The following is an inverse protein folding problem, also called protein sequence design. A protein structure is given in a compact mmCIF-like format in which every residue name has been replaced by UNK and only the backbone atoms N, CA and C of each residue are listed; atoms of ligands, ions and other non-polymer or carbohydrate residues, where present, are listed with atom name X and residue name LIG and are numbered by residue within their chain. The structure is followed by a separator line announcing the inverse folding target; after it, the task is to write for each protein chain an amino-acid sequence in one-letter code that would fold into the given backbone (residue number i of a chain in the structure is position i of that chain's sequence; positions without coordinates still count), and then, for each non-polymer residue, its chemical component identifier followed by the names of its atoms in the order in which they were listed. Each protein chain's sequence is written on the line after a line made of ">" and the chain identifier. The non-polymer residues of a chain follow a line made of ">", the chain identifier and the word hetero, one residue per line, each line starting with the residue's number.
data_IF_747405237342
#
_entry.id   IF_747405237342
#
_cell.length_a   1.000
_cell.length_b   1.000
_cell.length_c   1.000
_cell.angle_alpha   90.00
_cell.angle_beta   90.00
_cell.angle_gamma   90.00
#
_symmetry.space_group_name_H-M   'P 1'
#
loop_
_entity.id
_entity.type
_entity.pdbx_description
1 polymer ?
#
# COMPACT_ATOMS: atom_id res chain seq x y z
N UNK A 1 -0.40 4.02 -13.76
CA UNK A 1 1.40 3.53 -12.16
C UNK A 1 1.81 4.91 -11.71
N UNK A 2 1.45 5.06 -10.76
CA UNK A 2 1.69 6.20 -9.53
C UNK A 2 2.55 6.89 -9.80
N UNK A 3 4.14 6.37 -10.02
CA UNK A 3 5.25 6.98 -10.50
C UNK A 3 4.97 8.01 -11.81
N UNK A 4 4.54 7.66 -12.80
CA UNK A 4 4.22 8.29 -14.15
C UNK A 4 3.22 9.33 -13.71
N UNK A 5 2.32 9.23 -13.30
CA UNK A 5 0.56 10.26 -12.49
C UNK A 5 1.21 11.34 -12.32
N UNK A 6 2.41 10.88 -10.52
CA UNK A 6 2.56 12.16 -9.77
C UNK A 6 4.29 12.44 -10.54
N UNK A 7 4.68 12.21 -12.02
CA UNK A 7 5.91 12.83 -12.23
C UNK A 7 7.01 13.00 -11.15
N UNK A 8 6.99 11.31 -10.54
CA UNK A 8 8.11 11.09 -9.71
C UNK A 8 9.19 10.73 -10.50
N UNK A 9 10.58 10.94 -9.64
CA UNK A 9 12.11 10.79 -10.15
C UNK A 9 11.75 9.63 -10.68
N UNK A 10 12.57 9.16 -11.84
CA UNK A 10 12.73 8.27 -12.61
C UNK A 10 13.29 6.82 -12.19
N UNK A 11 13.94 7.14 -10.99
CA UNK A 11 15.47 6.57 -10.03
C UNK A 11 14.35 5.83 -9.39
N UNK A 12 13.19 6.14 -8.92
CA UNK A 12 12.69 5.21 -7.60
C UNK A 12 12.54 4.10 -8.21
N UNK A 13 12.42 3.04 -7.18
CA UNK A 13 12.13 1.48 -7.54
C UNK A 13 10.61 1.21 -6.86
N UNK A 14 10.12 0.75 -8.18
CA UNK A 14 8.42 0.89 -8.12
C UNK A 14 7.90 -1.10 -7.50
N UNK A 15 7.47 -1.45 -6.66
CA UNK A 15 7.45 -2.43 -6.07
C UNK A 15 5.73 -2.78 -6.55
N UNK A 16 4.87 -3.72 -6.95
CA UNK A 16 3.18 -4.16 -7.06
C UNK A 16 3.69 -5.38 -6.10
N UNK A 17 2.35 -5.39 -5.46
CA UNK A 17 1.72 -6.50 -4.08
C UNK A 17 0.33 -7.23 -4.29
N UNK A 18 0.59 -8.05 -5.40
CA UNK A 18 -0.79 -8.22 -5.94
C UNK A 18 -1.37 -9.68 -5.10
N UNK A 19 -2.94 -10.05 -4.86
CA UNK A 19 -3.21 -11.52 -4.15
C UNK A 19 -2.57 -11.71 -2.98
N UNK A 20 -2.07 -10.49 -2.08
CA UNK A 20 -2.34 -10.54 -0.83
C UNK A 20 -3.27 -10.72 0.18
N UNK A 21 -4.12 -10.33 -0.17
CA UNK A 21 -5.49 -10.24 0.36
C UNK A 21 -5.53 -9.28 1.46
N UNK A 22 -6.36 -8.78 2.72
CA UNK A 22 -6.92 -8.39 3.64
C UNK A 22 -5.26 -7.92 4.47
N UNK A 23 -4.29 -8.85 4.63
CA UNK A 23 -2.54 -8.35 5.20
C UNK A 23 -1.63 -7.92 4.57
N UNK A 24 -2.17 -7.53 3.16
CA UNK A 24 -1.41 -6.66 2.15
C UNK A 24 -0.39 -5.41 2.69
N UNK A 25 -1.77 -4.80 3.31
CA UNK A 25 -1.35 -3.28 4.46
C UNK A 25 -0.10 -4.17 5.49
N UNK A 26 0.15 -4.71 6.07
CA UNK A 26 1.41 -5.57 6.77
C UNK A 26 2.26 -5.79 5.92
N UNK A 27 2.33 -6.67 5.60
CA UNK A 27 3.10 -7.22 4.44
C UNK A 27 3.94 -5.77 3.59
N UNK A 28 3.34 -4.77 3.05
CA UNK A 28 3.51 -4.07 2.69
C UNK A 28 4.59 -3.08 3.65
N UNK A 29 4.47 -2.98 4.82
CA UNK A 29 5.03 -2.00 5.84
C UNK A 29 6.52 -2.57 6.21
N UNK A 30 6.20 -4.03 6.29
CA UNK A 30 7.62 -5.15 6.07
C UNK A 30 8.39 -5.23 5.55
N UNK A 31 8.35 -5.47 4.09
CA UNK A 31 8.56 -5.27 2.80
C UNK A 31 9.48 -3.46 3.01
N UNK A 32 8.63 -2.18 3.18
CA UNK A 32 9.20 -1.40 3.07
C UNK A 32 9.85 -1.05 4.47
N UNK A 33 10.15 -1.13 5.57
CA UNK A 33 11.00 -1.43 6.16
C UNK A 33 12.47 -1.64 6.07
N UNK A 34 12.36 -3.14 5.22
CA UNK A 34 13.48 -3.64 4.72
C UNK A 34 14.32 -3.26 4.18
N UNK A 35 13.49 -2.56 3.19
CA UNK A 35 13.78 -1.74 1.99
C UNK A 35 14.70 -0.60 2.68
N UNK A 36 14.10 0.00 3.77
CA UNK A 36 14.41 1.51 4.39
C UNK A 36 16.04 0.89 4.87
N UNK A 37 15.64 -0.31 5.79
CA UNK A 37 16.85 -0.64 6.61
C UNK A 37 18.33 -1.03 5.37
N UNK A 38 17.80 -1.13 4.19
CA UNK A 38 19.07 -1.49 3.29
C UNK A 38 19.30 -0.23 2.33
N UNK A 39 18.68 0.49 2.48
CA UNK A 39 18.96 2.03 1.77
C UNK A 39 19.11 3.36 2.50
N UNK A 40 19.86 3.59 3.56
CA UNK A 40 19.82 4.80 4.62
C UNK A 40 19.54 6.57 3.74
N UNK A 41 19.10 6.99 4.46
CA UNK A 41 18.43 8.07 4.44
C UNK A 41 17.55 8.67 3.07
N UNK A 42 16.30 7.37 3.12
CA UNK A 42 15.77 7.06 2.15
C UNK A 42 13.86 7.55 2.50
N UNK A 43 13.47 7.44 1.93
CA UNK A 43 11.92 7.79 1.84
C UNK A 43 11.31 6.41 0.97
N UNK A 44 10.19 5.53 1.69
CA UNK A 44 9.29 4.67 1.24
C UNK A 44 7.85 5.23 1.24
N UNK A 45 7.42 4.88 -0.06
CA UNK A 45 5.69 5.68 -0.03
C UNK A 45 5.31 4.15 -0.12
N UNK A 46 4.62 3.66 0.71
CA UNK A 46 3.11 2.08 0.53
C UNK A 46 1.91 3.32 -0.28
N UNK A 47 1.74 2.44 -1.11
CA UNK A 47 0.28 2.85 -1.53
C UNK A 47 -0.75 1.35 -1.50
N UNK A 48 -2.05 1.01 -1.04
CA UNK A 48 -2.76 -0.31 -0.93
C UNK A 48 -4.23 0.84 -1.23
N UNK A 49 -4.43 -0.22 -2.13
CA UNK A 49 -6.23 0.33 -2.79
C UNK A 49 -6.58 -1.14 -2.75
N UNK A 50 -7.99 -1.01 -1.92
CA UNK A 50 -8.82 -2.60 -2.26
C UNK A 50 -10.02 -2.05 -3.39
N UNK A 51 -10.25 -2.39 -4.49
CA UNK A 51 -11.77 -2.86 -5.60
C UNK A 51 -11.92 -3.65 -5.86
N UNK A 52 -13.82 -3.80 -5.43
CA UNK A 52 -14.74 -4.82 -4.74
C UNK A 52 -15.94 -4.95 -6.00
N UNK A 53 -15.37 -4.31 -7.59
CA UNK A 53 -16.06 -3.83 -8.33
C UNK A 53 -16.26 -5.13 -9.37
N UNK A 54 -15.39 -5.97 -9.29
CA UNK A 54 -15.52 -7.50 -10.06
C UNK A 54 -15.94 -8.53 -9.07
N UNK A 55 -15.87 -8.11 -8.14
CA UNK A 55 -16.28 -9.37 -6.88
C UNK A 55 -17.40 -9.37 -6.20
N UNK A 56 -18.56 -8.70 -7.00
CA UNK A 56 -19.51 -8.42 -6.19
C UNK A 56 -20.80 -9.65 -6.42
N UNK A 57 -21.11 -10.41 -5.83
CA UNK A 57 -22.08 -11.38 -5.34
C UNK A 57 -23.21 -10.97 -5.56
N UNK A 58 -23.91 -11.62 -6.75
CA UNK A 58 -25.41 -11.58 -7.29
C UNK A 58 -26.23 -12.69 -7.29
N UNK A 59 -25.91 -13.76 -6.11
CA UNK A 59 -26.73 -14.69 -6.10
C UNK A 59 -27.85 -14.55 -4.84
N UNK A 60 -28.05 -15.32 -4.00
CA UNK A 60 -29.27 -15.55 -3.15
C UNK A 60 -28.78 -16.27 -1.99
N UNK A 61 -27.50 -16.54 -1.80
CA UNK A 61 -26.32 -17.83 -1.00
C UNK A 61 -26.29 -17.00 -0.07
N UNK A 62 -26.61 -17.11 1.28
CA UNK A 62 -26.81 -16.35 2.26
C UNK A 62 -25.33 -16.11 3.32
N UNK A 63 -24.71 -17.02 3.04
CA UNK A 63 -23.07 -16.93 3.04
C UNK A 63 -22.32 -16.33 2.26
N UNK A 64 -22.56 -16.39 0.90
CA UNK A 64 -21.48 -15.53 -0.14
C UNK A 64 -22.24 -13.90 0.20
N UNK A 65 -23.03 -13.48 0.31
CA UNK A 65 -24.09 -12.14 0.44
C UNK A 65 -22.89 -11.57 1.51
N UNK A 66 -22.57 -12.38 2.58
CA UNK A 66 -21.82 -11.58 3.72
C UNK A 66 -20.70 -10.82 3.03
N UNK A 67 -19.81 -11.20 2.29
CA UNK A 67 -18.96 -10.44 1.16
C UNK A 67 -19.64 -9.05 1.05
N UNK A 68 -20.71 -8.84 0.05
CA UNK A 68 -21.07 -7.83 -0.13
C UNK A 68 -21.27 -6.53 0.89
N UNK A 69 -21.52 -7.05 1.97
CA UNK A 69 -21.94 -6.52 3.36
C UNK A 69 -20.61 -5.52 4.18
N UNK A 70 -20.15 -6.54 4.11
CA UNK A 70 -18.44 -6.37 5.33
C UNK A 70 -17.24 -5.52 4.18
N UNK A 71 -17.04 -5.72 2.63
CA UNK A 71 -16.31 -5.43 1.80
C UNK A 71 -16.49 -4.16 1.61
N UNK A 72 -15.45 -3.17 1.42
CA UNK A 72 -16.04 -1.82 0.95
C UNK A 72 -14.56 -1.86 0.24
N UNK A 73 -14.82 -0.60 -0.89
CA UNK A 73 -13.37 0.10 -1.87
C UNK A 73 -12.88 1.37 -0.67
N UNK A 74 -11.87 1.14 -0.43
CA UNK A 74 -10.83 2.38 -1.00
C UNK A 74 -9.09 2.19 -0.76
N UNK A 75 -8.54 3.33 -0.38
CA UNK A 75 -6.94 3.34 -0.60
C UNK A 75 -6.34 4.14 0.59
N UNK A 76 -5.16 3.65 1.18
CA UNK A 76 -4.78 4.42 1.87
C UNK A 76 -3.13 4.63 0.98
N UNK A 77 -2.21 5.75 1.63
CA UNK A 77 -0.91 5.90 1.33
C UNK A 77 -0.05 6.04 2.62
N UNK A 78 0.70 5.77 3.05
CA UNK A 78 1.82 5.94 4.26
C UNK A 78 3.35 6.74 3.88
N UNK A 79 3.76 7.43 4.33
CA UNK A 79 5.04 7.86 3.57
C UNK A 79 5.95 7.29 5.12
N UNK A 80 6.91 6.51 4.72
CA UNK A 80 7.90 5.88 5.82
C UNK A 80 9.49 6.76 5.75
N UNK A 81 10.20 7.22 6.50
CA UNK A 81 11.63 7.56 6.19
C UNK A 81 12.28 7.17 7.49
N UNK A 82 13.40 6.59 7.00
CA UNK A 82 14.54 6.43 7.71
C UNK A 82 15.98 7.64 8.06
N UNK A 83 15.61 8.58 7.64
CA UNK A 83 16.65 9.73 7.86
C UNK A 83 16.46 10.49 9.37
N UNK A 84 17.33 10.70 10.00
CA UNK A 84 17.73 11.29 10.86
C UNK A 84 16.48 11.92 11.49
N UNK A 85 15.53 12.77 12.78
CA UNK A 85 15.48 14.22 12.74
C UNK A 85 16.53 14.80 12.83
N UNK A 86 16.54 15.46 11.87
CA UNK A 86 17.55 16.32 11.84
C UNK A 86 17.28 17.50 13.06
N UNK A 87 18.16 17.54 13.99
CA UNK A 87 18.14 18.56 15.03
C UNK A 87 17.58 19.97 14.89
N UNK A 88 17.17 20.62 15.27
CA UNK A 88 17.01 22.17 14.94
C UNK A 88 18.54 22.17 15.49
N UNK A 89 19.14 23.15 14.50
CA UNK A 89 20.61 23.56 15.31
C UNK A 89 20.38 24.49 16.26
N UNK A 90 20.61 24.34 17.61
CA UNK A 90 21.07 24.77 18.51
C UNK A 90 22.57 25.53 18.07
#
# INVERSE_FOLDING_TARGET
>A
MIVKHYKLRSNIKSLNLGGMGCNAGLISIDLAKDLLKANPNSYAVVVSTVNITLNWYMGKERSMLLCNCIFRMGGTAVLLSNKGVRGKGV
#
